data_IF_723850696222
#
_entry.id   IF_723850696222
#
_cell.length_a   1.000
_cell.length_b   1.000
_cell.length_c   1.000
_cell.angle_alpha   90.00
_cell.angle_beta   90.00
_cell.angle_gamma   90.00
#
_symmetry.space_group_name_H-M   'P 1'
#
loop_
_entity.id
_entity.type
_entity.pdbx_description
1 polymer ?
#
# COMPACT_ATOMS: atom_id res chain seq x y z
N UNK A 1 1.32 -17.48 -4.86
CA UNK A 1 3.13 -17.63 -4.31
C UNK A 1 2.64 -18.33 -2.38
N UNK A 2 2.39 -17.23 -1.21
CA UNK A 2 2.48 -17.78 0.09
C UNK A 2 1.44 -19.22 -0.02
N UNK A 3 0.18 -19.28 -0.14
CA UNK A 3 -0.95 -19.97 -0.09
C UNK A 3 0.26 -22.21 -0.34
N UNK A 4 0.91 -21.70 -1.22
CA UNK A 4 2.04 -22.51 -1.62
C UNK A 4 2.64 -23.26 -0.93
N UNK A 5 3.73 -22.14 -0.53
CA UNK A 5 4.73 -22.08 0.56
C UNK A 5 3.95 -22.85 2.20
N UNK A 6 2.70 -22.47 2.69
CA UNK A 6 2.12 -22.82 3.42
C UNK A 6 1.54 -24.52 3.69
N UNK A 7 1.04 -24.28 2.60
CA UNK A 7 0.44 -26.02 2.00
C UNK A 7 1.87 -27.39 1.86
N UNK A 8 2.56 -26.85 0.95
CA UNK A 8 3.77 -27.40 0.38
C UNK A 8 4.87 -27.51 1.75
N UNK A 9 5.70 -27.12 2.02
CA UNK A 9 6.69 -26.66 2.56
C UNK A 9 5.90 -26.93 4.46
N UNK A 10 5.30 -26.18 4.86
CA UNK A 10 4.98 -26.41 6.32
C UNK A 10 3.77 -26.96 6.65
N UNK A 11 3.28 -27.66 5.67
CA UNK A 11 2.04 -28.45 5.53
C UNK A 11 1.09 -27.99 6.35
N UNK A 12 0.44 -26.83 6.59
CA UNK A 12 -0.54 -25.94 7.30
C UNK A 12 -1.70 -26.93 6.79
N UNK A 13 -2.67 -27.45 7.57
CA UNK A 13 -4.21 -28.21 7.44
C UNK A 13 -5.56 -26.73 7.38
N UNK A 14 -5.10 -26.00 8.10
CA UNK A 14 -5.98 -24.83 8.54
C UNK A 14 -6.14 -23.92 7.17
N UNK A 15 -7.26 -23.61 6.31
CA UNK A 15 -7.27 -22.92 5.51
C UNK A 15 -6.85 -21.49 5.23
N UNK A 16 -7.05 -20.70 6.62
CA UNK A 16 -6.92 -19.96 7.06
C UNK A 16 -5.60 -19.26 6.70
N UNK A 17 -4.73 -20.49 7.61
CA UNK A 17 -2.89 -20.57 7.18
C UNK A 17 -2.56 -19.85 6.42
N UNK A 18 -3.20 -20.34 5.22
CA UNK A 18 -2.96 -20.03 3.53
C UNK A 18 -3.05 -18.49 2.98
N UNK A 19 -4.18 -18.07 3.90
CA UNK A 19 -4.47 -16.85 3.42
C UNK A 19 -3.36 -15.63 3.32
N UNK A 20 -3.05 -14.83 2.79
CA UNK A 20 -2.01 -13.55 3.01
C UNK A 20 -2.61 -12.56 3.19
N UNK A 21 -2.77 -12.17 4.19
CA UNK A 21 -3.47 -10.75 4.46
C UNK A 21 -2.39 -9.98 4.73
N UNK A 22 -2.78 -8.18 4.19
CA UNK A 22 -1.56 -7.72 3.95
C UNK A 22 -1.89 -6.05 4.18
N UNK A 23 -1.02 -4.99 4.63
CA UNK A 23 -1.15 -3.57 4.57
C UNK A 23 -0.50 -3.13 3.21
N UNK A 24 -1.19 -2.41 2.63
CA UNK A 24 0.10 -1.76 1.61
C UNK A 24 0.07 -0.23 2.04
N UNK A 25 0.50 0.59 1.53
CA UNK A 25 0.97 1.75 1.84
C UNK A 25 1.59 2.56 0.54
N UNK A 26 1.03 3.29 -0.39
CA UNK A 26 1.46 4.05 -1.31
C UNK A 26 3.06 4.56 -1.25
N UNK A 27 3.68 4.28 -2.27
CA UNK A 27 4.97 4.93 -2.29
C UNK A 27 5.92 6.03 -2.11
N UNK A 28 5.78 6.38 -1.18
CA UNK A 28 6.48 8.15 -0.75
C UNK A 28 8.40 8.22 -1.28
N UNK A 29 8.89 7.43 -1.89
CA UNK A 29 9.76 7.38 -2.18
C UNK A 29 9.83 7.99 -3.83
N UNK A 30 8.15 8.05 -4.23
CA UNK A 30 7.93 7.86 -5.61
C UNK A 30 7.51 9.88 -5.45
N UNK A 31 6.94 10.50 -4.08
CA UNK A 31 6.73 12.13 -3.82
C UNK A 31 7.41 12.97 -4.37
N UNK A 32 7.45 14.00 -5.41
CA UNK A 32 8.58 15.15 -5.84
C UNK A 32 7.88 16.28 -4.61
N UNK A 33 9.09 16.83 -4.10
CA UNK A 33 8.61 18.18 -3.46
C UNK A 33 8.36 19.20 -4.45
N UNK A 34 8.95 18.42 -5.84
CA UNK A 34 7.92 20.18 -6.52
C UNK A 34 7.40 20.01 -7.22
N UNK A 35 6.19 20.81 -7.22
CA UNK A 35 4.80 20.85 -8.08
C UNK A 35 4.37 19.68 -7.12
N UNK A 36 4.23 19.45 -5.89
CA UNK A 36 3.71 18.68 -4.70
C UNK A 36 2.03 18.19 -4.78
N UNK A 37 1.25 19.40 -5.63
CA UNK A 37 0.02 18.45 -6.23
C UNK A 37 -0.02 17.54 -7.21
N UNK A 38 1.32 17.29 -8.12
CA UNK A 38 0.60 16.13 -8.62
C UNK A 38 1.42 14.68 -7.94
N UNK A 39 1.13 14.41 -6.88
CA UNK A 39 1.55 13.51 -5.75
C UNK A 39 0.17 13.01 -5.68
N UNK A 40 -0.75 13.95 -5.92
CA UNK A 40 -2.41 13.35 -5.48
C UNK A 40 -2.31 12.42 -7.27
N UNK A 41 -2.29 12.71 -7.43
CA UNK A 41 -2.31 12.00 -8.98
C UNK A 41 -1.41 10.33 -9.07
N UNK A 42 -0.53 10.78 -8.21
CA UNK A 42 0.52 9.49 -8.27
C UNK A 42 -0.05 8.51 -7.26
N UNK A 43 -0.42 8.95 -6.22
CA UNK A 43 -1.02 8.60 -5.09
C UNK A 43 -2.74 7.98 -5.22
N UNK A 44 -3.59 8.55 -6.20
CA UNK A 44 -4.28 7.78 -6.62
C UNK A 44 -4.15 6.60 -7.29
N UNK A 45 -3.28 6.72 -8.43
CA UNK A 45 -3.19 5.32 -9.19
C UNK A 45 -2.68 4.41 -8.25
N UNK A 46 -1.59 4.62 -7.03
CA UNK A 46 -1.20 3.73 -6.33
C UNK A 46 -2.04 2.94 -5.61
N UNK A 47 -3.06 4.24 -4.96
CA UNK A 47 -4.59 3.50 -3.96
C UNK A 47 -5.43 2.80 -5.00
N UNK A 48 -5.29 2.96 -6.34
CA UNK A 48 -6.19 2.07 -6.89
C UNK A 48 -5.81 0.60 -7.47
N UNK A 49 -4.65 0.56 -7.94
CA UNK A 49 -3.03 -0.51 -7.51
C UNK A 49 -3.69 -1.66 -6.52
N UNK A 50 -3.55 -0.53 -5.53
CA UNK A 50 -3.72 -2.02 -4.32
C UNK A 50 -5.24 -2.35 -3.82
N UNK A 51 -5.88 -1.56 -4.26
CA UNK A 51 -7.54 -2.07 -3.94
C UNK A 51 -7.56 -2.79 -5.06
N UNK A 52 -7.24 -2.39 -6.26
CA UNK A 52 -7.75 -3.81 -7.14
C UNK A 52 -6.67 -4.76 -7.01
N UNK A 53 -5.31 -5.00 -6.43
CA UNK A 53 -4.68 -6.07 -5.89
C UNK A 53 -4.92 -6.76 -4.61
N UNK A 54 -6.07 -6.04 -4.36
CA UNK A 54 -6.82 -7.04 -3.16
C UNK A 54 -6.15 -6.49 -1.93
N UNK A 55 -5.49 -5.48 -1.35
CA UNK A 55 -5.13 -4.97 0.49
C UNK A 55 -6.41 -5.12 1.03
N UNK A 56 -5.95 -5.14 2.85
CA UNK A 56 -7.01 -5.32 3.45
C UNK A 56 -6.77 -4.08 4.40
N UNK A 57 -5.71 -3.26 4.16
CA UNK A 57 -6.03 -1.76 4.87
C UNK A 57 -5.03 -0.92 3.63
N UNK A 58 -5.14 -0.18 3.83
CA UNK A 58 -4.80 0.78 2.76
C UNK A 58 -4.07 2.32 3.80
N UNK A 59 -2.89 2.95 3.28
CA UNK A 59 -2.32 4.07 3.74
C UNK A 59 -1.76 4.79 2.52
N UNK A 60 -2.56 5.80 2.43
CA UNK A 60 -2.41 6.59 0.91
C UNK A 60 -1.51 8.30 1.65
N UNK A 61 -0.05 8.54 1.40
CA UNK A 61 0.44 9.28 1.29
C UNK A 61 -0.25 10.75 1.10
N UNK A 62 0.10 11.89 2.23
CA UNK A 62 -0.54 12.91 1.91
C UNK A 62 0.59 13.82 0.86
N UNK A 63 -0.22 14.98 -0.08
CA UNK A 63 0.64 15.39 -0.73
C UNK A 63 1.97 15.78 -0.82
N UNK A 64 2.19 16.82 0.50
CA UNK A 64 3.19 17.61 1.01
C UNK A 64 4.51 16.53 1.45
N UNK A 65 3.99 14.88 1.56
CA UNK A 65 4.69 14.24 2.03
C UNK A 65 6.38 14.09 2.10
N UNK A 66 6.87 14.48 0.57
CA UNK A 66 8.14 14.70 0.34
C UNK A 66 8.98 15.56 0.85
N UNK A 67 8.31 16.58 1.66
CA UNK A 67 9.09 17.72 2.47
C UNK A 67 9.18 17.69 3.86
N UNK A 68 7.61 17.09 4.36
CA UNK A 68 7.45 17.22 6.10
C UNK A 68 6.16 16.60 6.30
N UNK A 69 5.99 16.09 7.50
CA UNK A 69 4.63 15.42 8.20
C UNK A 69 3.41 16.19 7.70
N UNK A 70 2.74 15.46 7.43
CA UNK A 70 1.56 15.89 6.46
C UNK A 70 0.58 16.93 7.45
N UNK A 71 0.21 17.93 6.55
CA UNK A 71 -0.72 18.91 7.22
C UNK A 71 -2.00 19.09 7.19
N UNK A 72 -2.90 19.09 7.93
CA UNK A 72 -3.92 18.59 8.01
C UNK A 72 -4.92 18.63 6.74
N UNK A 73 -4.35 20.21 6.08
CA UNK A 73 -4.66 20.19 5.03
C UNK A 73 -4.73 19.09 3.73
N UNK A 74 -3.55 17.90 3.58
CA UNK A 74 -2.73 17.49 2.71
C UNK A 74 -3.40 15.77 3.29
N UNK A 75 -4.17 15.55 4.69
CA UNK A 75 -4.38 14.63 4.99
C UNK A 75 -6.24 14.41 4.44
#
# INVERSE_FOLDING_TARGET
MWAKIMRERFKAQKPSSWQLRFHTQTAGSTLTAQQPENNVVRVTLQALSAVLGGTQSLHTNSMDEALWLPTEKSV
#
